data_IF_733045547913
#
_entry.id   IF_733045547913
#
_cell.length_a   1.000
_cell.length_b   1.000
_cell.length_c   1.000
_cell.angle_alpha   90.00
_cell.angle_beta   90.00
_cell.angle_gamma   90.00
#
_symmetry.space_group_name_H-M   'P 1'
#
loop_
_entity.id
_entity.type
_entity.pdbx_description
1 polymer ?
#
# COMPACT_ATOMS: atom_id res chain seq x y z
N UNK A 1 13.36 -41.37 -51.37
CA UNK A 1 13.38 -39.76 -51.00
C UNK A 1 12.12 -40.10 -49.86
N UNK A 2 13.08 -40.23 -48.66
CA UNK A 2 12.45 -40.20 -47.55
C UNK A 2 12.17 -38.90 -46.85
N UNK A 3 10.98 -38.32 -47.07
CA UNK A 3 10.22 -37.02 -46.37
C UNK A 3 10.63 -36.95 -44.86
N UNK A 4 11.81 -35.75 -44.80
CA UNK A 4 12.07 -35.58 -43.19
C UNK A 4 11.02 -35.09 -42.46
N UNK A 5 10.51 -36.10 -41.56
CA UNK A 5 9.25 -35.65 -40.67
C UNK A 5 9.71 -34.37 -40.20
N UNK A 6 9.21 -33.52 -40.29
CA UNK A 6 9.13 -32.51 -39.64
C UNK A 6 9.66 -32.29 -37.73
N UNK A 7 10.61 -32.03 -37.63
CA UNK A 7 11.26 -31.90 -36.00
C UNK A 7 9.87 -31.47 -35.68
N UNK A 8 9.37 -32.06 -34.65
CA UNK A 8 8.46 -31.67 -34.00
C UNK A 8 8.78 -30.94 -32.66
N UNK A 9 9.26 -29.64 -32.53
CA UNK A 9 10.00 -28.69 -31.25
C UNK A 9 9.45 -28.99 -29.93
N UNK A 10 9.79 -29.76 -28.94
CA UNK A 10 9.63 -30.03 -28.19
C UNK A 10 9.87 -29.26 -26.72
N UNK A 11 9.28 -28.66 -26.04
CA UNK A 11 10.01 -28.10 -24.78
C UNK A 11 11.00 -28.14 -24.54
N UNK A 12 11.06 -29.20 -24.14
CA UNK A 12 12.76 -30.07 -23.50
C UNK A 12 13.62 -29.92 -24.40
N UNK A 13 13.69 -29.64 -25.84
CA UNK A 13 14.71 -29.68 -26.87
C UNK A 13 15.20 -28.30 -27.04
N UNK A 14 14.28 -27.28 -25.96
CA UNK A 14 15.52 -26.11 -25.96
C UNK A 14 15.92 -25.35 -24.84
N UNK A 15 17.49 -24.74 -25.10
CA UNK A 15 18.60 -24.77 -24.10
C UNK A 15 17.77 -24.45 -22.79
N UNK A 16 18.70 -24.70 -22.23
CA UNK A 16 18.14 -24.27 -20.49
C UNK A 16 18.60 -23.38 -19.58
N UNK A 17 19.30 -22.23 -20.65
CA UNK A 17 18.80 -20.96 -20.17
C UNK A 17 17.54 -20.29 -20.77
N UNK A 18 17.35 -20.79 -21.54
CA UNK A 18 15.88 -20.54 -22.30
C UNK A 18 14.29 -20.64 -21.63
N UNK A 19 14.64 -22.45 -20.79
CA UNK A 19 13.57 -22.91 -20.13
C UNK A 19 13.86 -22.38 -18.92
N UNK A 20 14.74 -21.54 -18.14
CA UNK A 20 14.69 -21.35 -17.36
C UNK A 20 14.35 -19.54 -17.76
N UNK A 21 14.47 -19.02 -18.34
CA UNK A 21 13.57 -18.05 -18.22
C UNK A 21 12.25 -17.76 -18.48
N UNK A 22 11.76 -19.05 -18.89
CA UNK A 22 10.13 -19.23 -18.82
C UNK A 22 9.64 -19.42 -18.11
N UNK A 23 10.63 -20.06 -16.96
CA UNK A 23 10.12 -20.69 -15.67
C UNK A 23 10.25 -19.41 -14.47
N UNK A 24 11.33 -18.43 -14.58
CA UNK A 24 11.46 -17.30 -14.04
C UNK A 24 10.00 -16.29 -14.41
N UNK A 25 9.73 -15.97 -15.49
CA UNK A 25 8.49 -15.55 -15.82
C UNK A 25 6.84 -16.26 -15.89
N UNK A 26 6.94 -17.71 -15.74
CA UNK A 26 5.84 -17.82 -15.07
C UNK A 26 5.96 -18.23 -13.55
N UNK A 27 6.57 -18.66 -12.45
CA UNK A 27 6.88 -18.72 -11.74
C UNK A 27 7.02 -17.20 -10.30
N UNK A 28 7.38 -16.25 -11.31
CA UNK A 28 7.35 -14.97 -10.44
C UNK A 28 6.52 -14.44 -9.99
N UNK A 29 7.02 -13.85 -8.82
CA UNK A 29 5.43 -13.52 -8.01
C UNK A 29 4.10 -12.52 -8.60
N UNK A 30 4.98 -11.45 -9.18
CA UNK A 30 4.25 -10.58 -9.83
C UNK A 30 2.98 -11.29 -11.16
N UNK A 31 3.60 -12.53 -11.57
CA UNK A 31 2.72 -13.05 -12.69
C UNK A 31 1.61 -13.87 -12.33
N UNK A 32 1.58 -14.36 -10.71
CA UNK A 32 0.67 -14.92 -9.89
C UNK A 32 0.15 -13.91 -9.21
N UNK A 33 0.05 -12.71 -9.53
CA UNK A 33 -0.61 -11.44 -8.24
C UNK A 33 -2.21 -11.38 -8.72
N UNK A 34 -3.06 -11.67 -8.16
CA UNK A 34 -4.34 -11.18 -8.67
C UNK A 34 -5.02 -10.17 -7.82
N UNK A 35 -5.68 -9.60 -8.27
CA UNK A 35 -6.82 -8.47 -7.92
C UNK A 35 -8.19 -9.38 -7.68
N UNK A 36 -8.34 -9.46 -6.44
CA UNK A 36 -9.87 -9.81 -5.86
C UNK A 36 -10.90 -8.57 -6.53
N UNK A 37 -12.14 -9.09 -6.13
CA UNK A 37 -12.98 -8.33 -6.43
C UNK A 37 -13.14 -7.13 -5.23
N UNK A 38 -12.72 -7.20 -4.61
CA UNK A 38 -12.64 -6.20 -3.37
C UNK A 38 -11.11 -5.10 -3.47
N UNK A 39 -10.76 -5.43 -4.58
CA UNK A 39 -9.39 -4.85 -4.87
C UNK A 39 -8.12 -5.11 -3.94
N UNK A 40 -8.59 -6.11 -3.56
CA UNK A 40 -7.38 -6.98 -2.64
C UNK A 40 -6.66 -7.90 -3.33
N UNK A 41 -5.05 -7.50 -3.25
CA UNK A 41 -4.31 -8.54 -3.99
C UNK A 41 -3.98 -9.91 -2.86
N UNK A 42 -4.04 -11.04 -3.68
CA UNK A 42 -4.00 -12.06 -3.46
C UNK A 42 -2.70 -12.96 -4.54
N UNK A 43 -2.17 -14.19 -4.19
CA UNK A 43 -1.55 -14.66 -5.16
C UNK A 43 -2.20 -16.19 -5.70
N UNK A 44 -2.32 -16.30 -6.61
CA UNK A 44 -2.90 -17.59 -7.51
C UNK A 44 -1.73 -18.20 -8.61
N UNK A 45 -1.23 -19.12 -7.49
CA UNK A 45 0.15 -19.74 -8.21
C UNK A 45 -0.50 -21.26 -8.86
N UNK A 46 -1.91 -21.55 -8.70
CA UNK A 46 -2.35 -22.88 -9.44
C UNK A 46 -2.28 -23.00 -10.72
N UNK A 47 -2.56 -22.28 -12.02
CA UNK A 47 -1.98 -22.32 -13.44
C UNK A 47 -0.23 -22.53 -13.12
N UNK A 48 0.80 -21.76 -12.27
CA UNK A 48 2.35 -21.85 -12.20
C UNK A 48 2.48 -22.89 -11.72
N UNK A 49 2.21 -23.73 -11.08
CA UNK A 49 2.15 -25.06 -9.85
C UNK A 49 1.85 -26.33 -10.82
N UNK A 50 0.90 -26.32 -12.31
CA UNK A 50 1.15 -26.79 -13.06
C UNK A 50 2.92 -27.41 -13.75
N UNK A 51 3.35 -26.88 -13.90
CA UNK A 51 5.12 -27.10 -14.15
C UNK A 51 5.84 -28.35 -13.55
N UNK A 52 5.15 -28.23 -12.27
CA UNK A 52 5.94 -29.36 -11.21
C UNK A 52 5.12 -30.70 -11.77
N UNK A 53 3.97 -30.61 -12.29
CA UNK A 53 3.35 -31.74 -12.43
C UNK A 53 3.91 -32.62 -14.08
N UNK A 54 4.08 -31.76 -15.19
CA UNK A 54 4.89 -31.93 -16.29
C UNK A 54 5.81 -32.99 -16.32
N UNK A 55 7.18 -33.18 -16.19
CA UNK A 55 8.38 -34.15 -15.74
C UNK A 55 8.61 -33.84 -14.88
N UNK A 56 9.70 -35.14 -14.20
CA UNK A 56 10.47 -34.99 -13.77
C UNK A 56 11.79 -34.14 -13.85
N UNK A 57 12.16 -33.33 -14.79
CA UNK A 57 13.05 -33.07 -15.69
C UNK A 57 12.75 -31.83 -15.30
N UNK A 58 11.23 -31.17 -15.50
CA UNK A 58 10.31 -29.84 -15.46
C UNK A 58 10.76 -29.56 -13.69
N UNK A 59 10.03 -30.41 -13.09
CA UNK A 59 9.95 -30.24 -11.60
C UNK A 59 11.19 -29.98 -11.31
N UNK A 60 12.45 -30.26 -11.33
CA UNK A 60 13.72 -30.26 -10.63
C UNK A 60 14.29 -28.82 -11.08
N UNK A 61 13.89 -28.50 -12.06
CA UNK A 61 14.26 -27.35 -13.37
C UNK A 61 13.31 -26.03 -12.63
N UNK A 62 12.14 -26.05 -13.02
CA UNK A 62 11.40 -25.37 -12.27
C UNK A 62 11.60 -24.96 -10.01
N UNK A 63 11.46 -25.79 -9.73
CA UNK A 63 11.63 -26.08 -8.39
C UNK A 63 12.71 -25.18 -7.94
N UNK A 64 13.40 -25.31 -8.64
CA UNK A 64 14.84 -24.54 -8.35
C UNK A 64 14.60 -23.19 -8.56
N UNK A 65 14.13 -22.84 -9.79
CA UNK A 65 13.92 -21.27 -9.68
C UNK A 65 12.71 -20.92 -8.59
N UNK A 66 11.32 -21.52 -8.40
CA UNK A 66 10.58 -21.37 -7.58
C UNK A 66 11.24 -21.05 -6.22
N UNK A 67 12.01 -21.41 -5.74
CA UNK A 67 12.53 -21.09 -4.51
C UNK A 67 13.64 -19.98 -4.50
N UNK A 68 14.15 -19.89 -5.32
CA UNK A 68 14.90 -18.43 -5.66
C UNK A 68 14.31 -17.66 -5.71
N UNK A 69 12.65 -17.14 -6.75
CA UNK A 69 11.86 -16.77 -6.53
C UNK A 69 10.86 -16.03 -5.35
N UNK A 70 10.46 -17.18 -4.91
CA UNK A 70 9.09 -17.01 -3.91
C UNK A 70 10.02 -17.62 -2.51
N UNK A 71 10.04 -16.36 -1.81
CA UNK A 71 10.71 -16.41 -0.33
C UNK A 71 9.70 -16.12 0.69
N UNK A 72 9.52 -17.11 1.44
CA UNK A 72 8.08 -17.16 2.55
C UNK A 72 8.83 -16.83 3.98
N UNK A 73 7.84 -15.78 4.38
CA UNK A 73 8.16 -15.36 5.70
C UNK A 73 6.59 -15.68 6.92
N UNK A 74 7.11 -16.37 7.33
CA UNK A 74 5.81 -16.76 8.52
C UNK A 74 5.62 -15.97 9.58
N UNK A 75 4.73 -15.42 9.77
CA UNK A 75 4.20 -14.56 10.75
C UNK A 75 3.56 -15.05 12.32
N UNK A 76 3.86 -15.19 13.19
CA UNK A 76 3.25 -15.49 14.56
C UNK A 76 2.51 -14.49 15.45
N UNK A 77 1.24 -14.14 15.76
CA UNK A 77 1.02 -12.81 16.48
C UNK A 77 -0.80 -13.49 17.17
N UNK A 78 -0.26 -12.42 18.67
CA UNK A 78 -1.22 -12.67 19.64
C UNK A 78 -2.79 -12.00 18.82
N UNK A 79 -2.78 -11.64 18.02
CA UNK A 79 -4.01 -10.43 17.65
C UNK A 79 -5.08 -11.87 16.95
N UNK A 80 -6.47 -11.83 16.71
CA UNK A 80 -6.74 -13.22 16.63
C UNK A 80 -7.01 -12.47 14.73
N UNK A 81 -7.15 -11.29 14.54
CA UNK A 81 -7.96 -10.54 13.68
C UNK A 81 -6.85 -9.92 12.17
N UNK A 82 -5.37 -10.10 13.17
CA UNK A 82 -4.20 -9.66 12.54
C UNK A 82 -4.23 -9.23 11.01
N UNK A 83 -4.10 -11.20 10.71
CA UNK A 83 -3.97 -11.23 9.32
C UNK A 83 -5.35 -10.22 8.19
N UNK A 84 -6.67 -9.91 9.32
CA UNK A 84 -7.75 -9.36 8.21
C UNK A 84 -6.85 -7.70 8.08
N UNK A 85 -6.27 -7.51 9.24
CA UNK A 85 -6.00 -5.99 8.96
C UNK A 85 -5.01 -5.52 8.20
N UNK A 86 -3.92 -6.93 8.08
CA UNK A 86 -2.95 -6.58 7.38
C UNK A 86 -3.03 -6.76 5.76
N UNK A 87 -4.14 -7.52 5.63
CA UNK A 87 -4.36 -7.86 4.34
C UNK A 87 -5.39 -6.88 3.78
N UNK A 88 -5.87 -5.88 4.62
CA UNK A 88 -6.85 -4.83 4.36
C UNK A 88 -6.39 -3.75 4.09
N UNK A 89 -5.65 -3.13 5.19
CA UNK A 89 -5.10 -2.00 5.08
C UNK A 89 -3.81 -1.49 4.81
N UNK A 90 -3.10 -2.90 4.95
CA UNK A 90 -1.96 -3.11 4.82
C UNK A 90 -1.44 -3.42 3.02
N UNK A 91 -2.54 -3.98 2.18
CA UNK A 91 -2.33 -4.17 1.05
C UNK A 91 -1.20 -4.95 0.82
N UNK A 92 -1.16 -6.40 2.10
CA UNK A 92 -0.34 -7.43 2.09
C UNK A 92 -1.04 -8.63 1.72
N UNK A 93 -0.75 -9.35 0.48
CA UNK A 93 -1.37 -10.59 0.61
C UNK A 93 -0.79 -11.90 1.06
N UNK A 94 -2.15 -12.46 1.86
CA UNK A 94 -1.97 -13.46 2.44
C UNK A 94 -1.80 -14.89 1.96
N UNK A 95 -0.84 -15.42 1.80
CA UNK A 95 -0.89 -16.53 0.92
C UNK A 95 -1.56 -18.15 2.05
N UNK A 96 -1.05 -18.16 3.39
CA UNK A 96 -1.95 -19.51 4.09
C UNK A 96 -1.47 -18.76 5.45
N UNK A 97 -3.26 -19.41 6.03
CA UNK A 97 -3.61 -18.59 7.77
C UNK A 97 -3.56 -19.79 8.19
N UNK A 98 -3.68 -19.70 9.78
CA UNK A 98 -4.13 -20.30 10.86
C UNK A 98 -3.34 -21.92 10.96
N UNK A 99 -4.17 -22.91 10.86
CA UNK A 99 -2.90 -24.33 11.45
C UNK A 99 -2.19 -24.78 10.50
N UNK A 100 -2.65 -23.93 8.78
CA UNK A 100 -1.66 -24.16 7.47
C UNK A 100 -0.53 -23.49 8.08
N UNK A 101 -0.73 -22.29 8.17
CA UNK A 101 0.61 -21.28 8.80
C UNK A 101 1.12 -22.33 9.15
N UNK A 102 0.67 -22.36 10.49
CA UNK A 102 1.58 -22.72 11.65
C UNK A 102 2.34 -23.82 10.96
N UNK A 103 1.92 -24.99 10.60
CA UNK A 103 2.50 -26.39 9.80
C UNK A 103 3.89 -25.43 8.65
N UNK A 104 3.15 -24.97 8.36
CA UNK A 104 4.47 -24.35 6.87
C UNK A 104 5.84 -24.47 7.67
N UNK A 105 6.37 -25.43 6.77
CA UNK A 105 7.98 -25.10 7.30
C UNK A 105 8.77 -24.61 6.14
N UNK A 106 8.34 -24.20 4.96
CA UNK A 106 8.79 -23.64 3.98
C UNK A 106 9.75 -22.29 4.20
N UNK A 107 9.45 -21.66 5.29
CA UNK A 107 9.73 -19.85 5.54
C UNK A 107 11.00 -20.01 5.50
N UNK A 108 11.81 -18.85 5.41
CA UNK A 108 13.39 -18.08 5.31
C UNK A 108 13.17 -17.49 6.53
N UNK A 109 12.15 -16.69 7.04
CA UNK A 109 11.94 -16.38 8.44
C UNK A 109 10.52 -16.19 9.02
N UNK A 110 10.69 -17.18 10.62
CA UNK A 110 9.61 -16.86 11.69
C UNK A 110 9.75 -15.82 11.98
N UNK A 111 8.76 -15.01 11.92
CA UNK A 111 8.51 -13.28 13.07
C UNK A 111 7.58 -14.00 13.84
N UNK A 112 8.10 -13.80 15.44
CA UNK A 112 6.99 -14.01 16.23
C UNK A 112 7.00 -12.57 17.15
N UNK A 113 5.75 -12.02 17.45
CA UNK A 113 4.91 -11.27 17.96
C UNK A 113 4.87 -11.25 18.94
N UNK A 114 4.96 -11.01 20.30
CA UNK A 114 4.60 -11.25 21.99
C UNK A 114 4.34 -10.13 22.54
N UNK A 115 2.95 -10.46 23.37
CA UNK A 115 2.80 -9.30 23.99
C UNK A 115 2.75 -9.75 25.82
N UNK A 116 3.77 -10.02 25.99
CA UNK A 116 3.82 -9.91 27.43
C UNK A 116 3.33 -9.07 28.70
N UNK A 117 3.01 -9.98 29.51
CA UNK A 117 2.33 -8.60 30.61
C UNK A 117 1.36 -8.40 30.11
N UNK A 118 0.35 -8.60 29.14
CA UNK A 118 -0.95 -7.59 28.66
C UNK A 118 -1.96 -8.93 29.19
N UNK A 119 -3.03 -8.85 28.56
CA UNK A 119 -4.30 -9.90 28.61
C UNK A 119 -4.39 -10.38 26.98
N UNK A 120 -3.68 -10.07 26.40
CA UNK A 120 -2.83 -10.77 25.05
C UNK A 120 -2.41 -11.66 25.50
N UNK A 121 -1.12 -12.28 26.41
CA UNK A 121 -0.03 -13.25 26.38
C UNK A 121 -0.59 -14.34 26.44
N UNK A 122 -1.72 -15.07 26.63
CA UNK A 122 -2.75 -16.26 26.62
C UNK A 122 -3.63 -16.32 26.03
N UNK A 123 -3.30 -15.13 24.66
CA UNK A 123 -4.31 -15.55 23.38
C UNK A 123 -3.48 -16.93 22.88
N UNK A 124 -4.24 -17.67 21.85
CA UNK A 124 -3.77 -18.95 20.81
C UNK A 124 -2.86 -17.75 20.03
N UNK A 125 -1.91 -18.35 19.94
CA UNK A 125 -0.91 -17.24 18.83
C UNK A 125 -1.84 -17.77 17.02
N UNK A 126 -1.66 -16.00 16.55
CA UNK A 126 -2.53 -16.57 14.97
C UNK A 126 -1.37 -16.84 13.96
N UNK A 127 -1.49 -17.49 12.92
CA UNK A 127 -0.45 -17.27 12.09
C UNK A 127 -1.03 -16.91 10.56
N UNK A 128 0.13 -16.77 9.88
CA UNK A 128 0.08 -16.53 8.36
C UNK A 128 0.93 -16.04 7.90
N UNK A 129 1.00 -16.76 6.40
CA UNK A 129 2.61 -16.39 5.45
C UNK A 129 2.35 -15.34 4.72
N UNK A 130 3.12 -14.63 4.41
CA UNK A 130 3.18 -13.54 3.11
C UNK A 130 4.76 -14.10 2.32
N UNK A 131 5.00 -13.12 1.16
CA UNK A 131 6.24 -13.23 0.41
C UNK A 131 7.21 -12.20 1.23
N UNK A 132 8.64 -11.91 1.15
CA UNK A 132 9.58 -11.50 1.82
C UNK A 132 9.22 -10.17 0.46
N UNK A 133 8.29 -10.55 -0.84
CA UNK A 133 8.32 -8.84 -1.70
C UNK A 133 7.42 -8.20 -1.12
N UNK A 134 6.54 -8.34 -0.24
CA UNK A 134 5.51 -7.91 0.69
C UNK A 134 5.78 -7.44 2.07
N UNK A 135 6.80 -7.92 2.50
CA UNK A 135 7.51 -7.37 4.06
C UNK A 135 7.92 -6.36 4.30
N UNK A 136 7.83 -5.49 3.91
CA UNK A 136 8.01 -3.94 3.91
C UNK A 136 6.73 -3.29 3.96
N UNK A 137 5.94 -3.68 3.46
CA UNK A 137 4.08 -3.28 3.22
C UNK A 137 4.04 -3.89 4.70
N UNK A 138 4.47 -4.85 5.01
CA UNK A 138 3.70 -5.78 6.38
C UNK A 138 4.75 -4.48 7.68
N UNK A 139 5.68 -4.64 7.42
CA UNK A 139 6.07 -3.08 8.37
C UNK A 139 5.83 -2.24 8.69
N UNK A 140 5.46 -1.17 7.48
CA UNK A 140 5.06 -0.32 7.09
C UNK A 140 3.75 -0.34 8.01
N UNK A 141 2.74 -1.42 7.54
CA UNK A 141 1.21 -1.75 8.36
C UNK A 141 1.50 -1.87 10.01
N UNK A 142 2.94 -2.17 10.62
CA UNK A 142 2.72 -2.40 11.76
C UNK A 142 3.61 -1.01 12.42
N UNK A 143 4.29 -0.06 11.60
CA UNK A 143 4.46 1.17 11.91
C UNK A 143 3.37 1.61 11.87
N UNK A 144 2.57 1.93 11.21
CA UNK A 144 0.70 2.68 11.05
C UNK A 144 0.16 2.11 12.60
N UNK A 145 0.00 1.05 12.82
CA UNK A 145 -0.52 0.55 13.88
C UNK A 145 -0.06 1.27 15.13
N UNK A 146 1.15 0.99 15.51
CA UNK A 146 1.76 2.32 16.55
C UNK A 146 1.79 3.53 16.32
N UNK A 147 1.69 4.04 15.47
CA UNK A 147 1.40 5.69 15.20
C UNK A 147 -0.13 5.83 15.47
N UNK A 148 -1.16 4.84 15.31
CA UNK A 148 -2.57 4.88 14.95
C UNK A 148 -2.68 4.71 16.99
N UNK A 149 -1.77 4.13 17.82
CA UNK A 149 -2.05 3.31 19.15
C UNK A 149 -0.73 3.91 19.73
N UNK A 150 -0.60 5.12 20.57
CA UNK A 150 0.78 5.51 21.14
C UNK A 150 1.11 4.91 22.25
N UNK A 151 2.30 4.15 21.99
CA UNK A 151 2.95 3.28 22.75
C UNK A 151 2.51 1.73 22.71
N UNK A 152 2.17 1.07 21.86
CA UNK A 152 1.84 -0.06 21.73
C UNK A 152 3.00 -0.97 21.40
N UNK A 153 3.97 -0.66 20.98
CA UNK A 153 4.97 -0.93 20.73
C UNK A 153 5.88 -1.15 22.32
N UNK A 154 6.07 -0.49 23.00
CA UNK A 154 6.66 -0.51 24.46
C UNK A 154 6.14 -1.83 24.99
N UNK A 155 4.86 -2.48 24.91
CA UNK A 155 4.40 -3.89 25.45
C UNK A 155 4.47 -5.20 24.57
N UNK A 156 5.48 -5.05 23.57
CA UNK A 156 5.60 -5.98 22.44
C UNK A 156 7.14 -6.44 22.34
N UNK A 157 7.48 -7.41 22.02
CA UNK A 157 8.34 -8.49 21.69
C UNK A 157 8.55 -8.72 20.61
N UNK A 158 9.32 -8.47 19.85
CA UNK A 158 9.66 -9.21 18.12
C UNK A 158 10.88 -9.98 18.22
N UNK A 159 10.56 -11.04 18.16
CA UNK A 159 11.52 -12.88 17.67
C UNK A 159 11.35 -12.51 15.84
N UNK A 160 12.82 -12.56 15.61
CA UNK A 160 13.12 -12.78 13.95
C UNK A 160 14.26 -13.71 14.52
N UNK A 161 13.44 -15.24 13.86
CA UNK A 161 14.37 -16.58 13.60
C UNK A 161 14.47 -16.73 11.79
N UNK A 162 16.05 -16.56 12.12
CA UNK A 162 16.24 -17.03 10.56
C UNK A 162 16.22 -18.30 10.27
N UNK A 163 15.62 -19.41 9.40
CA UNK A 163 15.82 -20.73 8.56
C UNK A 163 16.17 -20.53 6.91
N UNK A 164 17.19 -21.87 7.01
CA UNK A 164 17.48 -22.38 5.78
C UNK A 164 16.36 -23.21 5.46
N UNK A 165 14.50 -23.01 4.77
CA UNK A 165 14.22 -24.38 4.10
C UNK A 165 14.36 -25.59 3.30
N UNK A 166 15.36 -25.31 2.61
CA UNK A 166 16.11 -26.43 1.69
C UNK A 166 17.36 -26.87 2.14
N UNK A 167 18.01 -26.60 3.35
CA UNK A 167 18.70 -27.30 3.75
C UNK A 167 18.39 -28.67 4.67
N UNK A 168 19.50 -29.86 3.85
CA UNK A 168 19.08 -31.31 3.98
C UNK A 168 20.51 -31.74 4.85
N UNK A 169 20.25 -32.37 5.53
CA UNK A 169 21.24 -32.70 6.59
C UNK A 169 22.50 -33.66 5.82
N UNK A 170 21.37 -34.83 5.08
CA UNK A 170 21.93 -35.44 4.02
C UNK A 170 22.88 -35.64 3.09
N UNK A 171 22.63 -34.23 2.85
CA UNK A 171 23.82 -33.70 1.42
C UNK A 171 24.44 -32.73 1.87
N UNK A 172 24.26 -31.97 3.18
CA UNK A 172 25.67 -30.88 3.64
C UNK A 172 26.16 -31.29 4.75
N UNK A 173 27.66 -31.08 4.66
CA UNK A 173 28.56 -31.70 6.05
C UNK A 173 28.40 -30.46 6.64
N UNK A 174 28.05 -29.33 6.61
CA UNK A 174 28.31 -28.46 8.02
C UNK A 174 26.78 -27.44 7.26
N UNK A 175 25.90 -26.96 8.34
CA UNK A 175 25.41 -25.48 8.74
C UNK A 175 25.59 -24.25 8.26
N UNK A 176 25.31 -23.54 7.03
CA UNK A 176 25.83 -22.42 6.77
C UNK A 176 24.77 -21.61 6.98
N UNK A 177 25.40 -20.17 7.18
CA UNK A 177 24.54 -19.04 7.32
C UNK A 177 23.34 -18.83 6.19
N UNK A 178 22.54 -18.43 6.49
CA UNK A 178 22.34 -17.29 5.18
C UNK A 178 22.91 -16.36 4.73
N UNK A 179 22.50 -16.36 3.04
CA UNK A 179 23.89 -15.41 3.08
C UNK A 179 23.19 -13.91 3.31
N UNK A 180 24.37 -13.54 3.82
CA UNK A 180 24.23 -11.82 4.54
C UNK A 180 23.25 -10.75 3.39
N UNK A 181 23.33 -10.66 2.25
CA UNK A 181 22.48 -9.79 1.61
C UNK A 181 20.78 -10.02 1.81
N UNK A 182 20.44 -11.59 1.64
CA UNK A 182 19.32 -12.19 2.01
C UNK A 182 19.03 -11.73 3.66
N UNK A 183 19.90 -12.15 4.50
CA UNK A 183 19.51 -11.63 5.94
C UNK A 183 19.15 -9.88 5.95
N UNK A 184 19.32 -9.30 5.35
CA UNK A 184 19.42 -7.60 5.19
C UNK A 184 18.00 -7.91 4.72
N UNK A 185 17.74 -8.40 3.67
CA UNK A 185 16.25 -8.15 3.00
C UNK A 185 15.02 -8.95 4.01
N UNK A 186 15.60 -9.76 4.85
CA UNK A 186 14.68 -10.27 5.53
C UNK A 186 14.52 -9.58 7.04
N UNK A 187 15.87 -8.96 7.32
CA UNK A 187 15.67 -8.56 9.06
C UNK A 187 15.44 -6.76 8.82
N UNK A 188 15.95 -5.97 7.96
CA UNK A 188 15.95 -4.73 7.77
C UNK A 188 14.54 -4.45 7.45
N UNK A 189 13.32 -4.58 6.75
CA UNK A 189 12.61 -3.96 6.96
C UNK A 189 11.30 -4.08 8.66
N UNK A 190 11.90 -4.37 9.32
CA UNK A 190 11.78 -4.23 10.67
C UNK A 190 12.65 -3.30 11.46
N UNK A 191 13.02 -2.58 10.47
CA UNK A 191 13.81 -1.44 11.25
C UNK A 191 13.08 0.18 11.11
N UNK A 192 12.19 -0.25 10.66
CA UNK A 192 10.67 1.14 10.65
C UNK A 192 9.90 0.79 11.21
N UNK A 193 9.78 -0.49 12.07
CA UNK A 193 8.59 -0.69 13.87
C UNK A 193 10.07 -0.46 14.85
N UNK A 194 9.59 0.57 15.55
CA UNK A 194 10.33 1.04 17.06
C UNK A 194 9.87 1.56 17.98
N UNK A 195 10.46 1.36 18.72
CA UNK A 195 10.26 1.54 20.59
C UNK A 195 9.62 0.33 21.34
N UNK A 196 10.14 -1.05 20.34
CA UNK A 196 9.72 -2.83 20.95
C UNK A 196 10.64 -2.21 22.12
N UNK A 197 9.86 -3.46 23.25
CA UNK A 197 10.53 -3.97 24.31
C UNK A 197 11.67 -4.50 24.10
N UNK A 198 11.76 -5.23 23.35
CA UNK A 198 12.39 -6.09 22.95
C UNK A 198 12.73 -6.39 21.56
N UNK A 199 13.86 -6.87 20.75
CA UNK A 199 13.47 -7.19 19.90
C UNK A 199 15.37 -8.13 19.79
N UNK A 200 14.59 -9.42 19.47
CA UNK A 200 15.48 -10.60 19.76
C UNK A 200 15.94 -11.06 17.98
N UNK A 201 17.20 -11.25 17.27
CA UNK A 201 17.19 -11.83 16.07
C UNK A 201 18.15 -13.44 16.45
N UNK A 202 17.76 -14.21 15.81
CA UNK A 202 18.21 -15.70 16.48
C UNK A 202 18.34 -16.53 14.72
N UNK A 203 18.55 -17.71 15.16
CA UNK A 203 18.55 -18.85 14.02
C UNK A 203 17.72 -20.11 14.35
N UNK A 204 17.44 -21.05 13.44
CA UNK A 204 17.11 -22.61 13.61
C UNK A 204 18.63 -22.84 13.59
N UNK A 205 18.92 -23.61 14.56
CA UNK A 205 20.43 -24.05 14.26
C UNK A 205 20.37 -25.81 13.66
N UNK A 206 19.44 -25.76 13.62
CA UNK A 206 19.14 -27.32 12.68
C UNK A 206 18.86 -27.16 11.41
N UNK A 207 19.04 -25.85 10.63
CA UNK A 207 18.98 -25.39 9.34
C UNK A 207 19.79 -24.24 8.83
N UNK A 208 20.29 -23.32 9.87
CA UNK A 208 21.36 -22.05 9.65
C UNK A 208 22.49 -21.90 10.47
N UNK A 209 23.27 -21.13 10.36
CA UNK A 209 24.20 -20.56 11.52
C UNK A 209 23.28 -19.51 12.13
N UNK A 210 24.67 -18.82 13.03
CA UNK A 210 24.04 -18.17 13.63
C UNK A 210 24.05 -17.01 12.90
N UNK A 211 23.34 -15.71 12.78
CA UNK A 211 23.30 -14.37 12.36
C UNK A 211 24.34 -13.64 12.02
N UNK A 212 24.40 -12.54 10.81
CA UNK A 212 25.64 -12.02 11.10
C UNK A 212 25.59 -10.94 11.60
N UNK A 213 26.14 -10.62 12.94
CA UNK A 213 26.54 -9.55 13.92
C UNK A 213 26.20 -8.00 13.20
N UNK A 214 26.80 -7.99 12.12
CA UNK A 214 26.68 -6.60 11.58
C UNK A 214 25.27 -6.09 11.15
N UNK A 215 24.73 -7.58 10.37
CA UNK A 215 22.84 -6.94 10.29
C UNK A 215 22.24 -6.92 11.28
N UNK A 216 22.58 -7.52 12.22
CA UNK A 216 21.52 -7.45 13.55
C UNK A 216 22.01 -5.96 14.22
N UNK A 217 23.10 -5.20 13.86
CA UNK A 217 23.59 -3.88 14.12
C UNK A 217 22.76 -3.23 13.49
N UNK A 218 22.34 -3.00 11.90
CA UNK A 218 22.09 -2.51 11.25
C UNK A 218 20.46 -2.15 11.72
N UNK A 219 19.73 -3.50 11.68
CA UNK A 219 18.67 -3.20 11.95
C UNK A 219 18.08 -2.74 13.84
N UNK A 220 18.94 -2.75 14.19
CA UNK A 220 19.12 -2.26 15.90
C UNK A 220 19.19 -0.53 15.34
N UNK A 221 20.16 -0.26 14.73
CA UNK A 221 20.83 1.18 14.57
C UNK A 221 19.43 1.95 13.98
N UNK A 222 18.96 0.99 12.55
CA UNK A 222 17.25 1.72 12.22
C UNK A 222 16.25 1.74 12.84
N UNK A 223 15.84 0.89 13.98
CA UNK A 223 15.09 0.84 14.69
C UNK A 223 15.65 2.12 16.21
N UNK A 224 16.33 2.50 16.57
CA UNK A 224 17.00 3.92 17.20
C UNK A 224 16.77 4.76 16.49
N UNK A 225 16.40 5.08 15.17
CA UNK A 225 16.38 6.25 14.47
C UNK A 225 14.76 6.92 14.55
N UNK A 226 14.41 7.64 15.57
CA UNK A 226 12.89 8.27 15.51
C UNK A 226 12.00 8.30 14.49
N UNK A 227 11.36 8.25 14.16
CA UNK A 227 9.96 8.74 12.89
C UNK A 227 10.13 9.95 12.86
N UNK A 228 10.19 10.58 11.47
CA UNK A 228 10.13 11.74 11.25
C UNK A 228 8.87 12.35 12.10
N UNK A 229 8.77 13.63 12.71
CA UNK A 229 8.11 14.18 13.06
C UNK A 229 6.75 14.36 12.30
N UNK A 230 5.45 14.80 13.14
CA UNK A 230 3.63 15.19 12.25
C UNK A 230 4.30 16.31 11.05
N UNK A 231 5.21 17.09 11.42
CA UNK A 231 5.58 18.37 10.86
C UNK A 231 6.99 18.26 9.69
N UNK A 232 7.67 17.40 9.87
CA UNK A 232 8.10 17.29 8.82
C UNK A 232 7.54 16.37 7.87
N UNK A 233 6.74 15.19 8.43
CA UNK A 233 5.63 14.61 6.95
C UNK A 233 5.00 15.57 6.42
N UNK A 234 4.43 16.33 7.18
CA UNK A 234 3.25 17.64 6.01
C UNK A 234 4.55 18.52 5.41
N UNK A 235 5.73 18.72 5.66
CA UNK A 235 6.40 19.54 5.09
C UNK A 235 6.79 18.59 3.70
N UNK A 236 7.01 17.42 3.99
CA UNK A 236 7.69 16.83 2.20
C UNK A 236 6.26 16.31 1.89
N UNK A 237 4.83 16.01 2.43
CA UNK A 237 3.60 16.11 1.84
C UNK A 237 3.52 17.90 0.79
N UNK A 238 3.70 18.50 1.64
CA UNK A 238 3.95 19.98 0.83
C UNK A 238 4.60 19.87 -0.42
N UNK A 239 6.01 19.65 0.17
CA UNK A 239 6.85 19.85 -1.09
C UNK A 239 6.70 18.63 -2.37
N UNK A 240 6.39 17.95 -1.86
CA UNK A 240 5.91 16.71 -3.06
C UNK A 240 4.72 16.74 -3.73
N UNK A 241 3.57 17.82 -3.19
CA UNK A 241 2.44 18.55 -3.95
C UNK A 241 2.54 19.38 -5.11
N UNK A 242 3.75 20.13 -4.51
CA UNK A 242 4.49 21.11 -5.26
C UNK A 242 5.34 21.16 -6.20
N UNK A 243 6.09 20.30 -6.47
CA UNK A 243 6.78 19.47 -7.61
C UNK A 243 5.30 18.88 -8.12
N UNK A 244 4.77 17.80 -7.90
CA UNK A 244 3.29 17.64 -8.62
C UNK A 244 3.12 18.77 -9.45
N UNK A 245 2.32 19.67 -8.78
CA UNK A 245 1.81 20.94 -9.57
C UNK A 245 2.39 21.77 -10.67
N UNK A 246 4.17 21.29 -10.61
CA UNK A 246 4.42 22.05 -11.45
C UNK A 246 5.10 20.77 -12.95
N UNK A 247 5.03 19.70 -12.35
CA UNK A 247 4.44 18.63 -13.68
C UNK A 247 3.18 18.56 -14.42
N UNK A 248 2.62 19.34 -13.51
CA UNK A 248 0.74 19.32 -13.76
C UNK A 248 0.70 20.30 -15.23
N UNK A 249 1.30 21.72 -14.29
CA UNK A 249 1.47 22.61 -15.22
C UNK A 249 2.61 22.41 -16.43
N UNK A 250 3.38 21.43 -16.51
CA UNK A 250 4.00 21.28 -17.90
C UNK A 250 3.65 20.47 -18.64
N UNK A 251 2.35 19.57 -18.33
CA UNK A 251 1.47 18.52 -19.01
C UNK A 251 1.68 17.41 -18.93
N UNK A 252 3.05 16.92 -17.96
CA UNK A 252 3.07 15.59 -17.47
C UNK A 252 2.08 15.09 -16.48
N UNK A 253 0.92 14.60 -16.67
CA UNK A 253 0.18 14.44 -15.74
C UNK A 253 0.49 13.07 -14.94
N UNK A 254 0.98 12.26 -15.97
CA UNK A 254 1.17 10.74 -14.88
C UNK A 254 2.36 10.73 -13.95
N UNK A 255 3.33 11.68 -14.29
CA UNK A 255 4.28 12.28 -13.33
C UNK A 255 3.92 12.99 -12.43
N UNK A 256 2.84 13.83 -12.28
CA UNK A 256 2.26 14.38 -11.63
C UNK A 256 1.55 13.80 -10.53
N UNK A 257 0.54 12.83 -11.28
CA UNK A 257 0.31 11.63 -10.28
C UNK A 257 1.23 10.69 -9.04
N UNK A 258 1.97 10.27 -9.79
CA UNK A 258 3.00 9.37 -9.05
C UNK A 258 3.66 10.07 -7.39
N UNK A 259 3.70 11.74 -8.52
CA UNK A 259 4.13 12.47 -7.27
C UNK A 259 3.17 12.56 -6.10
N UNK A 260 1.76 13.34 -6.53
CA UNK A 260 0.65 12.74 -5.37
C UNK A 260 0.30 11.93 -4.75
N UNK A 261 0.76 10.54 -5.37
CA UNK A 261 0.63 9.44 -4.57
C UNK A 261 1.61 9.28 -3.42
N UNK A 262 3.05 9.81 -3.87
CA UNK A 262 3.81 9.52 -2.54
C UNK A 262 3.50 10.61 -1.47
N UNK A 263 3.15 11.49 -2.04
CA UNK A 263 2.41 12.88 -1.18
C UNK A 263 1.61 12.19 0.04
N UNK A 264 0.76 11.61 -0.76
CA UNK A 264 -0.11 10.47 -0.19
C UNK A 264 0.32 9.83 1.01
N UNK A 265 1.39 9.15 0.74
CA UNK A 265 2.16 8.15 1.44
C UNK A 265 3.14 9.21 2.62
N UNK A 266 3.36 10.16 2.52
CA UNK A 266 4.25 10.82 3.44
C UNK A 266 3.59 11.41 4.88
N UNK A 267 2.20 11.32 4.39
CA UNK A 267 1.17 11.89 5.20
C UNK A 267 0.25 10.46 5.70
N UNK A 268 0.95 9.45 5.45
CA UNK A 268 0.52 8.25 6.35
C UNK A 268 -0.81 7.67 5.98
N UNK A 269 -1.21 7.94 4.75
CA UNK A 269 -2.56 7.55 3.71
C UNK A 269 -1.87 6.85 2.72
N UNK A 270 -1.99 5.71 3.06
CA UNK A 270 -2.13 4.61 1.53
C UNK A 270 -3.01 4.41 0.58
N UNK A 271 -2.74 4.81 -1.02
CA UNK A 271 -3.12 5.03 -2.04
C UNK A 271 -3.03 3.44 -2.84
N UNK A 272 -4.32 2.54 -3.43
CA UNK A 272 -4.11 1.78 -3.69
C UNK A 272 -5.66 1.45 -4.78
N UNK A 273 -5.13 1.49 -5.95
CA UNK A 273 -6.31 2.07 -7.11
C UNK A 273 -7.26 3.10 -6.50
N UNK A 274 -8.50 2.43 -6.48
CA UNK A 274 -9.46 3.45 -5.70
C UNK A 274 -9.45 3.69 -3.80
N UNK A 275 -8.80 2.61 -3.61
CA UNK A 275 -9.02 2.75 -2.09
C UNK A 275 -7.99 3.35 -1.06
N UNK A 276 -8.13 3.92 -0.42
CA UNK A 276 -7.61 5.35 0.47
C UNK A 276 -7.81 5.00 2.13
N UNK A 277 -6.90 4.16 2.60
CA UNK A 277 -6.17 3.91 3.90
C UNK A 277 -5.55 4.94 4.59
N UNK A 278 -6.45 5.91 5.64
CA UNK A 278 -6.16 6.82 6.40
C UNK A 278 -5.41 6.11 7.46
N UNK A 279 -4.23 6.21 7.99
CA UNK A 279 -3.27 5.73 9.13
C UNK A 279 -2.84 6.63 10.35
N UNK A 280 -2.25 6.36 11.38
CA UNK A 280 -1.53 7.37 12.36
C UNK A 280 -2.35 8.42 12.74
N UNK A 281 -3.57 8.54 13.02
CA UNK A 281 -4.03 9.51 13.30
C UNK A 281 -3.73 10.35 14.76
N UNK A 282 -4.01 9.41 15.87
CA UNK A 282 -3.03 9.87 17.10
C UNK A 282 -1.55 10.67 16.64
N UNK A 283 -0.92 10.60 15.79
CA UNK A 283 0.42 10.64 15.52
C UNK A 283 0.60 12.05 14.69
N UNK A 284 -0.87 12.46 14.07
CA UNK A 284 -1.05 14.03 13.33
C UNK A 284 -1.63 14.72 14.64
N UNK A 285 -2.31 14.10 15.76
CA UNK A 285 -3.29 14.91 16.69
C UNK A 285 -2.43 15.56 17.65
N UNK A 286 -3.03 17.01 18.05
CA UNK A 286 -2.39 18.26 18.57
C UNK A 286 -1.94 19.00 17.82
N UNK A 287 -1.33 20.00 18.64
CA UNK A 287 -0.64 20.99 18.17
C UNK A 287 0.83 21.03 17.17
N UNK A 288 1.53 21.55 16.53
CA UNK A 288 2.85 21.13 15.80
C UNK A 288 3.59 22.29 16.32
N UNK A 289 5.12 21.61 16.64
CA UNK A 289 5.53 22.16 17.48
C UNK A 289 7.22 22.88 16.35
N UNK A 290 6.87 22.32 15.28
CA UNK A 290 7.95 22.85 14.35
C UNK A 290 7.82 23.52 13.14
N UNK A 291 8.75 24.53 12.26
CA UNK A 291 8.36 25.27 11.53
C UNK A 291 8.39 24.01 10.18
N UNK A 292 7.77 24.49 9.11
CA UNK A 292 6.68 26.10 9.11
C UNK A 292 5.31 26.09 9.87
N UNK A 293 5.01 24.73 10.98
CA UNK A 293 3.60 24.93 11.25
C UNK A 293 3.56 24.57 12.81
N UNK A 294 4.50 25.66 12.94
CA UNK A 294 4.48 26.09 14.91
C UNK A 294 2.63 26.47 15.01
N UNK A 295 2.14 25.91 16.39
CA UNK A 295 0.95 26.25 16.66
C UNK A 295 -0.10 26.29 15.74
N UNK A 296 -0.11 25.18 14.57
CA UNK A 296 -0.84 24.96 13.95
C UNK A 296 -1.32 23.53 14.00
N UNK A 297 -2.72 22.89 14.04
CA UNK A 297 -3.45 21.36 14.21
C UNK A 297 -2.98 20.89 13.17
N UNK A 298 -2.25 19.52 13.76
CA UNK A 298 -1.70 18.76 12.58
C UNK A 298 -2.80 18.14 11.75
N UNK A 299 -3.50 17.17 12.54
CA UNK A 299 -4.90 16.90 12.10
C UNK A 299 -5.56 17.63 10.96
N UNK A 300 -5.91 18.86 11.19
CA UNK A 300 -6.11 19.67 10.11
C UNK A 300 -5.60 20.14 9.28
N UNK A 301 -4.05 20.33 9.39
CA UNK A 301 -2.72 21.08 8.16
C UNK A 301 -3.45 19.73 7.81
N UNK A 302 -3.18 18.10 7.72
CA UNK A 302 -3.42 16.78 7.29
C UNK A 302 -4.34 16.75 6.06
N UNK A 303 -5.95 17.39 6.82
CA UNK A 303 -7.05 17.44 6.20
C UNK A 303 -6.98 18.28 4.62
N UNK A 304 -6.93 19.55 5.04
CA UNK A 304 -6.38 21.08 4.04
C UNK A 304 -5.40 19.96 3.07
N UNK A 305 -4.35 19.97 3.31
CA UNK A 305 -3.34 18.95 2.49
C UNK A 305 -4.24 17.52 1.17
N UNK A 306 -4.84 16.81 2.18
CA UNK A 306 -5.43 15.69 1.69
C UNK A 306 -6.42 16.59 0.35
N UNK A 307 -7.19 17.69 1.04
CA UNK A 307 -8.30 18.27 0.04
C UNK A 307 -7.60 19.00 -1.34
N UNK A 308 -6.24 19.69 -0.90
CA UNK A 308 -5.44 19.85 -2.24
C UNK A 308 -4.91 19.01 -2.85
N UNK A 309 -4.62 18.14 -2.42
CA UNK A 309 -4.10 16.86 -3.54
C UNK A 309 -5.17 16.37 -4.57
N UNK A 310 -6.54 15.82 -3.21
CA UNK A 310 -7.56 15.67 -4.04
C UNK A 310 -7.94 16.64 -5.46
N UNK A 311 -7.97 17.78 -5.21
CA UNK A 311 -8.19 18.97 -5.91
C UNK A 311 -7.36 18.88 -7.45
N UNK A 312 -5.55 18.58 -7.18
CA UNK A 312 -5.12 18.45 -7.78
C UNK A 312 -4.92 16.89 -9.19
N UNK A 313 -5.31 16.30 -8.25
CA UNK A 313 -5.36 14.60 -8.91
C UNK A 313 -6.86 14.75 -9.73
N UNK A 314 -7.77 15.43 -9.04
CA UNK A 314 -9.18 15.46 -10.43
C UNK A 314 -8.84 16.25 -11.35
N UNK A 315 -7.91 17.35 -11.56
CA UNK A 315 -7.07 18.17 -12.52
C UNK A 315 -6.42 17.27 -13.49
N UNK A 316 -5.78 16.74 -13.20
CA UNK A 316 -4.72 16.08 -13.78
C UNK A 316 -5.69 14.13 -14.89
N UNK A 317 -6.92 13.87 -13.66
CA UNK A 317 -7.45 13.13 -14.87
C UNK A 317 -8.43 13.83 -15.93
N UNK A 318 -8.90 15.01 -15.56
CA UNK A 318 -9.45 15.50 -16.62
C UNK A 318 -8.71 15.79 -17.28
N UNK A 319 -7.32 16.66 -17.71
CA UNK A 319 -6.76 16.75 -18.35
C UNK A 319 -5.81 15.48 -19.47
N UNK A 320 -5.98 14.18 -18.51
CA UNK A 320 -5.66 13.10 -19.32
C UNK A 320 -7.48 12.55 -19.87
N UNK A 321 -8.97 13.11 -20.13
CA UNK A 321 -9.83 12.87 -20.28
C UNK A 321 -10.29 11.64 -19.50
N UNK A 322 -9.47 10.94 -18.71
CA UNK A 322 -10.38 9.91 -17.74
C UNK A 322 -11.13 10.96 -17.14
N UNK A 323 -12.03 10.75 -17.55
CA UNK A 323 -13.49 11.25 -17.00
C UNK A 323 -14.47 10.25 -15.61
N UNK A 324 -13.94 9.32 -15.87
CA UNK A 324 -14.31 8.40 -14.67
C UNK A 324 -13.72 8.36 -13.25
N UNK A 325 -12.78 8.30 -13.68
CA UNK A 325 -11.11 8.44 -12.25
C UNK A 325 -11.34 10.17 -11.97
N UNK A 326 -11.55 11.18 -12.54
CA UNK A 326 -12.13 12.45 -11.99
C UNK A 326 -13.56 12.97 -11.29
N UNK A 327 -14.10 12.10 -12.07
CA UNK A 327 -15.37 12.02 -11.23
C UNK A 327 -15.50 11.02 -9.78
N UNK A 328 -14.74 10.01 -9.91
CA UNK A 328 -14.48 9.37 -8.75
C UNK A 328 -14.10 9.80 -7.78
N UNK A 329 -13.04 10.03 -7.83
CA UNK A 329 -12.20 11.19 -6.89
C UNK A 329 -12.60 12.30 -6.36
N UNK A 330 -13.28 13.17 -7.13
CA UNK A 330 -14.14 14.11 -7.03
C UNK A 330 -15.67 14.21 -5.98
N UNK A 331 -15.82 13.06 -6.33
CA UNK A 331 -17.45 12.12 -6.07
C UNK A 331 -17.30 12.24 -4.29
N UNK A 332 -16.20 11.06 -4.35
CA UNK A 332 -15.73 10.62 -2.81
C UNK A 332 -15.44 11.99 -1.94
N UNK A 333 -14.86 13.03 -2.41
CA UNK A 333 -14.13 13.66 -1.78
C UNK A 333 -16.02 14.76 -1.20
N UNK A 334 -16.68 14.74 -1.96
CA UNK A 334 -17.59 15.52 -1.76
C UNK A 334 -18.53 14.68 -1.04
N UNK A 335 -18.88 13.58 -1.14
CA UNK A 335 -19.64 12.27 -0.02
C UNK A 335 -19.00 13.16 1.03
N UNK A 336 -17.52 12.38 1.31
CA UNK A 336 -17.11 12.61 2.39
C UNK A 336 -17.46 14.29 2.88
N UNK A 337 -17.37 15.07 2.61
CA UNK A 337 -17.73 16.60 2.86
C UNK A 337 -19.27 16.41 3.43
N UNK A 338 -20.13 16.14 2.36
CA UNK A 338 -21.66 15.96 2.91
C UNK A 338 -22.19 15.30 3.81
N UNK A 339 -21.48 14.30 4.14
CA UNK A 339 -21.02 13.24 5.54
C UNK A 339 -20.73 13.81 6.64
N UNK A 340 -19.70 14.57 6.71
CA UNK A 340 -19.36 15.34 7.74
C UNK A 340 -20.54 16.44 8.27
N UNK A 341 -20.79 17.15 7.31
CA UNK A 341 -21.99 18.02 7.94
C UNK A 341 -23.48 17.32 8.29
N UNK A 342 -23.37 16.35 7.96
CA UNK A 342 -24.88 15.17 8.08
C UNK A 342 -26.19 15.28 6.94
N UNK A 343 -25.30 15.79 5.95
CA UNK A 343 -26.27 16.00 4.36
C UNK A 343 -25.91 14.93 3.60
N UNK A 344 -25.55 13.84 3.62
CA UNK A 344 -25.48 13.00 3.13
C UNK A 344 -26.92 12.24 2.30
N UNK A 345 -28.28 12.22 3.06
CA UNK A 345 -29.13 11.77 2.33
C UNK A 345 -29.81 12.74 1.79
N UNK A 346 -29.88 14.35 1.37
CA UNK A 346 -30.28 15.41 1.33
C UNK A 346 -29.93 15.94 0.12
N UNK A 347 -30.91 15.25 -1.10
CA UNK A 347 -30.56 15.83 -2.35
C UNK A 347 -30.99 16.73 -2.23
N UNK A 348 -32.17 17.78 -1.45
CA UNK A 348 -32.68 18.74 -1.74
C UNK A 348 -31.94 20.45 -1.10
N UNK A 349 -30.74 19.99 -0.50
CA UNK A 349 -29.85 20.82 0.51
C UNK A 349 -29.67 21.83 -0.57
N UNK A 350 -29.96 23.00 -0.24
CA UNK A 350 -29.05 24.54 -0.83
C UNK A 350 -27.81 24.88 -0.85
N UNK A 351 -27.40 25.37 -2.28
CA UNK A 351 -25.89 25.14 -2.41
C UNK A 351 -25.28 26.00 -1.21
N UNK A 352 -25.51 27.32 -0.70
CA UNK A 352 -25.15 27.65 0.60
C UNK A 352 -25.02 26.48 1.88
N UNK A 353 -25.97 25.74 2.32
CA UNK A 353 -25.99 25.00 3.35
C UNK A 353 -25.08 23.72 2.89
N UNK A 354 -24.49 23.36 1.52
CA UNK A 354 -23.80 22.60 1.71
C UNK A 354 -22.00 22.99 1.39
N UNK A 355 -21.97 24.50 1.22
CA UNK A 355 -20.64 25.08 1.05
C UNK A 355 -20.14 25.13 2.80
N UNK A 356 -19.09 24.72 3.01
CA UNK A 356 -18.38 24.50 3.92
C UNK A 356 -17.49 25.95 4.30
N UNK A 357 -17.88 27.35 4.33
CA UNK A 357 -17.45 28.27 3.90
C UNK A 357 -15.98 28.80 4.59
N UNK A 358 -16.22 28.46 6.14
CA UNK A 358 -15.20 28.60 7.07
C UNK A 358 -14.13 27.36 7.22
N UNK A 359 -14.09 26.51 6.35
CA UNK A 359 -13.15 25.58 6.51
C UNK A 359 -11.73 26.23 5.42
N UNK A 360 -10.38 25.96 6.02
CA UNK A 360 -8.99 26.50 5.36
C UNK A 360 -9.04 26.09 4.05
N UNK A 361 -9.49 24.82 3.84
CA UNK A 361 -9.66 24.86 2.13
C UNK A 361 -10.72 24.70 1.52
N UNK A 362 -11.41 26.08 1.67
CA UNK A 362 -13.12 26.24 1.02
C UNK A 362 -12.65 26.39 -0.52
N UNK A 363 -11.53 27.08 -0.90
CA UNK A 363 -11.07 27.25 -2.07
C UNK A 363 -10.86 26.10 -3.33
N UNK A 364 -10.12 25.23 -2.13
CA UNK A 364 -9.70 24.11 -2.92
C UNK A 364 -11.18 22.91 -3.41
N UNK A 365 -11.87 23.35 -2.47
CA UNK A 365 -13.12 22.19 -1.97
C UNK A 365 -13.73 22.83 -3.21
N UNK A 366 -13.70 24.23 -3.46
CA UNK A 366 -14.77 24.72 -4.68
C UNK A 366 -14.23 24.25 -6.00
N UNK A 367 -12.88 24.26 -6.17
CA UNK A 367 -12.31 24.01 -7.22
C UNK A 367 -13.03 22.23 -7.77
N UNK A 368 -12.90 21.66 -6.46
CA UNK A 368 -13.18 20.10 -6.55
C UNK A 368 -14.49 19.45 -7.31
N UNK A 369 -15.76 21.41 -6.65
CA UNK A 369 -17.04 20.63 -7.24
C UNK A 369 -17.22 21.28 -8.97
N UNK A 370 -16.51 22.47 -9.11
CA UNK A 370 -16.53 22.62 -10.47
C UNK A 370 -15.54 21.66 -11.31
N UNK A 371 -14.38 20.58 -11.25
CA UNK A 371 -14.01 20.18 -12.27
C UNK A 371 -14.61 18.70 -12.05
N UNK A 372 -15.19 18.11 -10.52
CA UNK A 372 -16.18 16.92 -11.06
C UNK A 372 -17.26 17.41 -11.51
N UNK A 373 -17.95 18.54 -11.37
CA UNK A 373 -19.52 18.87 -12.39
C UNK A 373 -18.69 18.78 -13.83
N UNK A 374 -17.19 19.34 -14.09
CA UNK A 374 -16.56 18.92 -15.91
C UNK A 374 -17.07 17.26 -15.98
N UNK A 375 -16.37 16.68 -15.37
CA UNK A 375 -16.30 15.38 -15.56
C UNK A 375 -18.16 14.49 -15.60
N UNK A 376 -18.94 14.97 -15.07
CA UNK A 376 -20.34 14.68 -14.86
C UNK A 376 -20.74 15.21 -16.39
N UNK A 377 -20.58 16.28 -16.54
CA UNK A 377 -20.87 16.92 -18.04
C UNK A 377 -20.09 16.07 -19.37
N UNK A 378 -18.96 15.86 -19.01
CA UNK A 378 -18.24 15.12 -20.56
C UNK A 378 -18.95 13.18 -20.23
N UNK A 379 -19.22 13.20 -19.24
CA UNK A 379 -19.91 11.85 -19.02
C UNK A 379 -21.26 11.70 -19.23
N UNK A 380 -22.47 12.78 -20.17
CA UNK A 380 -23.50 12.60 -20.09
C UNK A 380 -24.64 13.27 -19.02
N UNK A 381 -24.09 13.29 -17.95
CA UNK A 381 -24.75 13.63 -16.75
C UNK A 381 -25.05 15.08 -16.38
N UNK A 382 -25.69 16.14 -17.09
CA UNK A 382 -25.87 17.33 -16.69
C UNK A 382 -26.71 17.96 -15.68
N UNK A 383 -27.73 16.69 -15.03
CA UNK A 383 -28.15 17.28 -14.11
C UNK A 383 -27.11 17.03 -13.19
N UNK A 384 -26.43 15.89 -12.56
CA UNK A 384 -25.34 16.29 -11.50
C UNK A 384 -24.39 17.20 -12.19
N UNK A 385 -24.13 17.49 -13.60
CA UNK A 385 -22.85 18.64 -13.09
C UNK A 385 -23.40 20.17 -12.92
N UNK A 386 -25.16 20.39 -13.22
CA UNK A 386 -25.63 21.40 -12.65
C UNK A 386 -26.29 21.81 -11.29
N UNK A 387 -25.99 20.65 -10.30
CA UNK A 387 -26.28 20.92 -8.96
C UNK A 387 -24.36 20.96 -8.52
N UNK A 388 -23.45 20.21 -9.09
CA UNK A 388 -22.57 20.59 -8.54
C UNK A 388 -21.56 21.67 -8.71
N UNK A 389 -22.27 22.90 -10.20
CA UNK A 389 -21.67 23.78 -10.45
C UNK A 389 -22.41 25.04 -9.52
N UNK A 390 -23.58 24.94 -8.96
CA UNK A 390 -24.37 25.57 -8.05
C UNK A 390 -23.00 25.70 -6.92
N UNK A 391 -22.96 24.41 -6.30
CA UNK A 391 -22.19 24.36 -5.33
C UNK A 391 -20.63 25.00 -5.19
N UNK A 392 -20.07 25.07 -6.44
CA UNK A 392 -19.22 25.50 -6.99
C UNK A 392 -18.63 27.08 -7.00
N UNK A 393 -20.18 27.58 -7.27
CA UNK A 393 -20.68 28.98 -7.73
C UNK A 393 -20.65 29.92 -5.99
N UNK A 394 -21.02 28.97 -5.16
CA UNK A 394 -21.07 29.67 -3.82
C UNK A 394 -19.46 29.69 -3.50
N UNK A 395 -18.76 28.25 -3.54
CA UNK A 395 -17.21 29.01 -3.27
C UNK A 395 -16.39 29.78 -3.97
N UNK A 396 -17.01 29.82 -5.49
CA UNK A 396 -16.27 30.54 -6.71
C UNK A 396 -17.10 32.01 -6.79
N UNK A 397 -18.04 33.00 -6.77
CA UNK A 397 -18.74 33.14 -6.68
C UNK A 397 -18.65 34.25 -8.20
N UNK A 398 -16.93 35.09 -8.10
CA UNK A 398 -16.52 35.67 -8.83
C UNK A 398 -15.98 34.63 -10.65
N UNK A 399 -15.87 32.99 -10.54
CA UNK A 399 -15.50 32.65 -11.66
C UNK A 399 -15.90 32.71 -12.25
N UNK A 400 -15.27 33.38 -13.72
CA UNK A 400 -15.74 33.38 -14.86
C UNK A 400 -15.90 32.01 -16.24
N UNK A 401 -15.44 31.03 -15.46
CA UNK A 401 -15.40 29.40 -16.13
C UNK A 401 -16.78 28.71 -15.44
N UNK A 402 -16.86 28.92 -13.92
CA UNK A 402 -17.85 28.91 -13.83
C UNK A 402 -19.25 29.15 -13.95
N UNK A 403 -19.81 30.69 -14.08
CA UNK A 403 -20.25 31.19 -14.78
C UNK A 403 -20.82 30.52 -16.27
N UNK A 404 -19.87 30.11 -17.03
CA UNK A 404 -19.70 29.70 -18.17
C UNK A 404 -20.49 28.42 -18.25
N UNK A 405 -20.02 27.61 -17.25
CA UNK A 405 -20.40 26.08 -17.23
C UNK A 405 -21.80 26.36 -16.51
N UNK A 406 -22.56 26.69 -15.89
CA UNK A 406 -23.82 26.80 -15.57
C UNK A 406 -24.32 27.24 -16.52
N UNK A 407 -24.33 27.79 -17.46
CA UNK A 407 -25.17 28.07 -18.96
C UNK A 407 -24.73 27.38 -19.82
N UNK A 408 -23.88 26.32 -20.07
CA UNK A 408 -23.65 25.01 -20.77
C UNK A 408 -24.41 24.33 -20.49
N UNK A 409 -24.20 24.04 -19.15
CA UNK A 409 -25.45 22.99 -18.13
C UNK A 409 -26.85 23.60 -18.40
N UNK A 410 -27.02 24.82 -18.56
CA UNK A 410 -28.62 24.72 -18.27
C UNK A 410 -29.66 24.16 -18.79
N UNK A 411 -30.51 24.24 -18.58
CA UNK A 411 -32.06 23.55 -19.27
C UNK A 411 -32.71 24.27 -20.72
N UNK A 412 -32.19 23.91 -21.85
CA UNK A 412 -32.81 24.46 -23.10
C UNK A 412 -34.28 24.22 -22.83
N UNK A 413 -35.32 25.31 -22.41
CA UNK A 413 -36.60 25.09 -22.33
C UNK A 413 -36.92 24.99 -24.07
N UNK A 414 -36.78 23.99 -24.63
CA UNK A 414 -37.29 23.59 -25.96
C UNK A 414 -38.94 24.41 -26.28
#
# INVERSE_FOLDING_TARGET
MELDKPKTTSFLTLPPEIREEIYRIILHPDANRVEGRDEYTDYDYRPALVLFRLSTQIYWEARRIFRDLNVFVRIETPWPEAHHHVAFEGHVPILMKHARAAAFKGHSLAVAIGAPHTLMQEAEPQHFVILLDDLDKFATTWRYADLTNPGLNGYLTLTLQLRDPHYVPELCEEVRAVPKWRQRQLLLPFGAVKGLRETVVTSDPNTTAKPFFSVENELRAAQQVPHASPAACLAETSRLKAEGTKLLSAGKYHEALALYTRAWEAMHVVVKGRQRHVHAEAFFAGELREEPYVGKNGQLERLVLRVQLVANTVLAYLKLEDWDEARFWGMRTITTMRQSIGALDRDDLNPEDEAVMGFPAAAPLGRIYYRTALAHKELGDKAAARRLLRVAAVYMPNDPNVKKEIVACALRLG
#
